data_IF_587879884420
#
_entry.id   IF_587879884420
#
_cell.length_a   1.000
_cell.length_b   1.000
_cell.length_c   1.000
_cell.angle_alpha   90.00
_cell.angle_beta   90.00
_cell.angle_gamma   90.00
#
_symmetry.space_group_name_H-M   'P 1'
#
loop_
_entity.id
_entity.type
_entity.pdbx_description
1 polymer ?
#
# COMPACT_ATOMS: atom_id res chain seq x y z
N UNK A 1 -7.85 5.63 -5.00
CA UNK A 1 -7.88 4.05 -4.86
C UNK A 1 -8.37 3.08 -3.56
N UNK A 2 -8.75 2.56 -3.01
CA UNK A 2 -9.64 2.26 -2.18
C UNK A 2 -8.82 1.47 -1.11
N UNK A 3 -7.79 2.23 -0.50
CA UNK A 3 -6.65 1.50 0.11
C UNK A 3 -6.83 2.81 1.36
N UNK A 4 -6.66 2.61 2.71
CA UNK A 4 -6.31 3.45 4.01
C UNK A 4 -4.61 3.05 4.35
N UNK A 5 -4.18 4.09 4.51
CA UNK A 5 -2.58 4.33 4.24
C UNK A 5 -2.43 4.92 5.77
N UNK A 6 -1.20 4.98 6.60
CA UNK A 6 -0.73 5.75 7.89
C UNK A 6 0.54 5.99 7.35
N UNK A 7 0.88 7.43 7.27
CA UNK A 7 2.27 8.07 7.02
C UNK A 7 3.24 7.52 8.47
N UNK A 8 4.41 7.27 8.08
CA UNK A 8 5.68 6.69 8.41
C UNK A 8 6.74 7.43 8.41
N UNK A 9 7.69 6.86 9.40
CA UNK A 9 9.08 7.72 9.26
C UNK A 9 9.35 9.28 10.05
N UNK A 10 10.76 9.30 9.89
CA UNK A 10 10.51 10.81 10.73
C UNK A 10 10.17 11.93 9.30
N UNK A 11 10.59 11.48 8.05
CA UNK A 11 10.42 12.39 6.98
C UNK A 11 9.23 12.12 6.31
N UNK A 12 8.26 11.40 6.57
CA UNK A 12 6.91 10.69 6.43
C UNK A 12 7.28 10.23 4.49
N UNK A 13 8.69 9.51 4.44
CA UNK A 13 8.74 9.33 3.25
C UNK A 13 8.87 7.21 3.31
N UNK A 14 8.48 6.95 4.18
CA UNK A 14 8.05 5.07 4.20
C UNK A 14 6.73 4.77 4.12
N UNK A 15 6.74 3.91 3.22
CA UNK A 15 5.40 3.35 2.86
C UNK A 15 5.51 1.84 3.99
N UNK A 16 4.65 1.72 5.01
CA UNK A 16 4.38 0.76 6.22
C UNK A 16 3.23 0.04 5.96
N UNK A 17 3.05 -1.32 5.48
CA UNK A 17 2.03 -2.11 5.95
C UNK A 17 1.39 -2.05 7.07
N UNK A 18 0.13 -1.80 7.56
CA UNK A 18 -0.21 -2.34 9.20
C UNK A 18 -1.72 -3.02 9.15
N UNK A 19 -1.77 -4.42 8.16
CA UNK A 19 -3.02 -5.02 7.90
C UNK A 19 -3.15 -5.76 9.24
N UNK A 20 -4.41 -6.58 9.68
CA UNK A 20 -4.70 -7.21 10.43
C UNK A 20 -3.90 -8.42 10.40
N UNK A 21 -3.93 -9.19 11.39
CA UNK A 21 -3.50 -11.02 10.94
C UNK A 21 -4.82 -11.70 10.62
N UNK A 22 -6.14 -11.04 10.85
CA UNK A 22 -6.89 -11.75 10.20
C UNK A 22 -7.28 -11.38 9.02
N UNK A 23 -6.31 -10.32 8.03
CA UNK A 23 -6.86 -10.14 6.74
C UNK A 23 -7.23 -11.30 5.70
N UNK A 24 -8.04 -11.18 4.72
CA UNK A 24 -8.32 -12.26 3.75
C UNK A 24 -7.25 -12.10 2.60
N UNK A 25 -6.69 -13.69 2.12
CA UNK A 25 -5.80 -13.48 1.33
C UNK A 25 -6.70 -12.41 -0.36
N UNK A 26 -7.78 -12.69 -0.59
CA UNK A 26 -7.83 -11.70 -1.10
C UNK A 26 -8.03 -10.23 -1.34
N UNK A 27 -8.40 -9.80 -0.28
CA UNK A 27 -7.80 -8.30 0.61
C UNK A 27 -6.76 -7.78 0.64
N UNK A 28 -5.66 -8.73 0.97
CA UNK A 28 -4.41 -8.58 0.93
C UNK A 28 -3.68 -7.97 -0.44
N UNK A 29 -3.78 -9.21 -1.61
CA UNK A 29 -4.00 -8.99 -2.71
C UNK A 29 -4.19 -7.90 -3.45
N UNK A 30 -5.29 -7.55 -3.30
CA UNK A 30 -5.95 -6.04 -3.60
C UNK A 30 -5.66 -5.10 -2.91
N UNK A 31 -5.39 -5.06 -2.17
CA UNK A 31 -4.19 -3.78 -1.16
C UNK A 31 -2.52 -3.50 -1.64
N UNK A 32 -2.29 -5.03 -2.17
CA UNK A 32 -0.76 -4.65 -2.52
C UNK A 32 -0.75 -4.36 -4.44
N UNK A 33 -2.08 -5.12 -5.08
CA UNK A 33 -1.45 -4.54 -6.53
C UNK A 33 -2.03 -2.89 -6.44
N UNK A 34 -3.01 -2.16 -5.66
CA UNK A 34 -3.21 -0.56 -5.73
C UNK A 34 -1.78 0.04 -5.58
N UNK A 35 -0.98 -0.87 -4.83
CA UNK A 35 0.27 0.10 -4.58
C UNK A 35 1.06 -0.17 -5.43
N UNK A 36 1.30 -1.33 -6.12
CA UNK A 36 1.89 -1.79 -7.16
C UNK A 36 1.54 -0.91 -8.47
N UNK A 37 0.34 -0.34 -8.96
CA UNK A 37 -0.42 0.13 -10.05
C UNK A 37 0.23 1.42 -9.75
N UNK A 38 -0.38 2.02 -8.64
CA UNK A 38 -0.03 3.52 -8.11
C UNK A 38 1.90 3.78 -8.23
N UNK A 39 2.42 2.87 -8.05
CA UNK A 39 4.06 2.80 -8.13
C UNK A 39 4.26 2.57 -9.23
N UNK A 40 4.14 1.92 -10.62
CA UNK A 40 4.21 2.01 -11.86
C UNK A 40 3.41 2.71 -12.34
N UNK A 41 2.49 3.70 -12.58
CA UNK A 41 2.21 4.73 -13.30
C UNK A 41 3.45 5.97 -12.74
N UNK A 42 4.15 5.87 -11.50
CA UNK A 42 4.94 6.95 -11.15
C UNK A 42 6.50 6.68 -12.08
N UNK A 43 6.55 5.30 -12.35
CA UNK A 43 7.95 5.23 -12.32
C UNK A 43 7.85 5.12 -14.06
N UNK A 44 6.92 5.21 -14.92
CA UNK A 44 6.78 5.09 -16.40
C UNK A 44 6.63 6.75 -16.69
N UNK A 45 6.73 7.85 -16.01
CA UNK A 45 6.89 8.96 -16.11
C UNK A 45 8.31 9.45 -16.24
#
# INVERSE_FOLDING_TARGET
KGLLMISAGTHSNIIRTLMPLVITDEELEKGLSIIEEALGELCST
#
